data_IF_707490230246
#
_entry.id   IF_707490230246
#
_cell.length_a   1.000
_cell.length_b   1.000
_cell.length_c   1.000
_cell.angle_alpha   90.00
_cell.angle_beta   90.00
_cell.angle_gamma   90.00
#
_symmetry.space_group_name_H-M   'P 1'
#
loop_
_entity.id
_entity.type
_entity.pdbx_description
1 polymer ?
#
# COMPACT_ATOMS: atom_id res chain seq x y z
N UNK A 1 74.52 -7.01 -42.82
CA UNK A 1 75.84 -6.83 -41.84
C UNK A 1 75.30 -5.88 -40.98
N UNK A 2 74.99 -6.51 -39.57
CA UNK A 2 74.17 -6.05 -38.13
C UNK A 2 73.06 -5.06 -38.47
N UNK A 3 72.00 -5.22 -37.46
CA UNK A 3 71.80 -5.81 -36.27
C UNK A 3 70.46 -6.43 -36.23
N UNK A 4 70.13 -7.52 -35.17
CA UNK A 4 68.70 -7.80 -34.79
C UNK A 4 68.24 -6.57 -33.39
N UNK A 5 66.94 -6.07 -33.74
CA UNK A 5 66.36 -5.85 -32.78
C UNK A 5 64.74 -6.74 -32.65
N UNK A 6 64.93 -7.15 -31.67
CA UNK A 6 63.66 -7.96 -30.85
C UNK A 6 62.48 -6.91 -30.85
N UNK A 7 61.15 -6.70 -31.03
CA UNK A 7 60.12 -6.34 -30.32
C UNK A 7 58.67 -7.19 -29.76
N UNK A 8 58.39 -7.16 -28.56
CA UNK A 8 57.70 -8.18 -27.93
C UNK A 8 56.46 -7.63 -28.04
N UNK A 9 55.38 -9.25 -28.41
CA UNK A 9 54.41 -8.86 -28.58
C UNK A 9 53.49 -8.38 -27.60
N UNK A 10 52.86 -7.58 -27.52
CA UNK A 10 51.93 -7.45 -25.66
C UNK A 10 50.48 -7.27 -26.08
N UNK A 11 49.61 -8.02 -26.17
CA UNK A 11 48.13 -8.09 -26.89
C UNK A 11 47.49 -7.12 -25.53
N UNK A 12 46.80 -5.93 -25.71
CA UNK A 12 45.76 -5.85 -24.96
C UNK A 12 44.51 -6.11 -25.63
N UNK A 13 43.47 -6.88 -24.98
CA UNK A 13 42.30 -7.34 -24.95
C UNK A 13 41.64 -5.96 -24.08
N UNK A 14 40.98 -4.68 -24.73
CA UNK A 14 40.14 -4.24 -24.20
C UNK A 14 38.90 -3.85 -25.21
N UNK A 15 37.97 -5.17 -24.87
CA UNK A 15 36.14 -5.00 -25.02
C UNK A 15 36.08 -3.97 -24.52
N UNK A 16 35.52 -2.90 -25.30
CA UNK A 16 34.82 -1.87 -25.36
C UNK A 16 33.25 -2.53 -25.57
N UNK A 17 32.60 -2.10 -23.65
CA UNK A 17 31.53 -2.64 -23.21
C UNK A 17 30.46 -2.13 -23.60
N UNK A 18 29.16 -2.58 -24.08
CA UNK A 18 27.75 -2.01 -24.48
C UNK A 18 27.57 -0.95 -24.01
N UNK A 19 27.51 0.26 -23.93
CA UNK A 19 26.29 1.16 -23.54
C UNK A 19 25.10 0.84 -23.01
N UNK A 20 24.84 0.51 -21.50
CA UNK A 20 23.36 -0.26 -21.42
C UNK A 20 22.61 1.24 -21.50
N UNK A 21 21.41 0.54 -22.25
CA UNK A 21 20.17 1.88 -22.24
C UNK A 21 19.77 1.94 -20.70
N UNK A 22 19.75 3.38 -20.59
CA UNK A 22 19.42 3.83 -19.48
C UNK A 22 18.36 4.45 -19.60
N UNK A 23 16.98 3.34 -19.79
CA UNK A 23 15.43 4.08 -20.14
C UNK A 23 15.43 4.77 -18.91
N UNK A 24 15.72 6.11 -18.65
CA UNK A 24 15.17 7.20 -17.93
C UNK A 24 13.70 7.15 -17.82
N UNK A 25 13.20 6.57 -17.03
CA UNK A 25 11.87 6.59 -16.90
C UNK A 25 11.04 8.23 -16.88
N UNK A 26 10.29 8.20 -17.91
CA UNK A 26 9.71 9.43 -17.84
C UNK A 26 8.88 9.77 -16.51
N UNK A 27 8.85 11.42 -16.13
CA UNK A 27 8.48 12.24 -15.09
C UNK A 27 6.95 11.17 -15.06
N UNK A 28 6.20 10.53 -14.09
CA UNK A 28 5.02 10.37 -14.32
C UNK A 28 4.52 11.31 -13.54
N UNK A 29 3.31 11.52 -14.11
CA UNK A 29 1.91 12.48 -14.61
C UNK A 29 1.85 12.61 -12.69
N UNK A 30 1.50 13.80 -12.22
CA UNK A 30 1.13 13.98 -10.19
C UNK A 30 -0.34 13.23 -10.59
N UNK A 31 -0.60 11.92 -9.74
CA UNK A 31 -1.56 11.21 -9.42
C UNK A 31 -2.99 12.24 -9.15
N UNK A 32 -4.00 12.53 -9.61
CA UNK A 32 -4.87 13.27 -9.20
C UNK A 32 -5.75 12.64 -8.53
N UNK A 33 -6.12 12.53 -7.48
CA UNK A 33 -7.12 11.81 -6.69
C UNK A 33 -8.84 12.44 -6.58
N UNK A 34 -9.69 11.88 -7.50
CA UNK A 34 -10.97 11.87 -7.36
C UNK A 34 -12.23 11.58 -6.60
N UNK A 35 -13.03 12.11 -5.81
CA UNK A 35 -13.68 10.96 -5.13
C UNK A 35 -14.49 10.46 -6.07
N UNK A 36 -14.63 8.86 -5.29
CA UNK A 36 -15.46 7.88 -5.73
C UNK A 36 -14.92 7.44 -7.18
N UNK A 37 -13.74 7.99 -7.49
CA UNK A 37 -12.67 7.03 -8.33
C UNK A 37 -11.09 6.26 -7.46
N UNK A 38 -10.78 5.44 -7.94
CA UNK A 38 -9.93 4.89 -6.99
C UNK A 38 -8.40 4.78 -8.06
N UNK A 39 -7.41 4.42 -7.36
CA UNK A 39 -6.25 4.61 -7.91
C UNK A 39 -5.21 3.13 -7.36
N UNK A 40 -4.18 2.72 -7.49
CA UNK A 40 -3.21 1.91 -7.00
C UNK A 40 -2.73 2.72 -6.10
N UNK A 41 -2.65 4.26 -5.81
CA UNK A 41 -2.25 4.54 -4.63
C UNK A 41 -3.05 4.50 -3.43
N UNK A 42 -4.22 3.96 -3.70
CA UNK A 42 -5.55 4.15 -2.46
C UNK A 42 -5.41 2.92 -1.23
N UNK A 43 -4.41 2.19 -2.21
CA UNK A 43 -4.21 0.42 -1.20
C UNK A 43 -3.41 1.16 -1.04
N UNK A 44 -2.29 1.91 -0.09
CA UNK A 44 -1.05 2.07 0.69
C UNK A 44 -1.33 3.31 1.69
N UNK A 45 -0.49 3.09 2.73
CA UNK A 45 -0.47 3.93 4.12
C UNK A 45 0.87 4.68 3.61
N UNK A 46 1.08 6.04 3.87
CA UNK A 46 2.43 7.10 3.98
C UNK A 46 2.71 7.36 5.26
N UNK A 47 3.58 7.37 5.76
CA UNK A 47 4.48 8.04 6.79
C UNK A 47 4.31 9.35 6.61
N UNK A 48 3.50 10.62 7.36
CA UNK A 48 3.15 11.55 7.83
C UNK A 48 4.71 12.64 7.20
N UNK A 49 5.73 12.10 8.09
CA UNK A 49 7.05 12.59 8.06
C UNK A 49 8.30 12.59 6.66
N UNK A 50 8.25 11.21 6.64
CA UNK A 50 9.17 10.66 5.99
C UNK A 50 8.90 10.50 4.44
N UNK A 51 7.49 10.41 3.93
CA UNK A 51 6.55 9.73 3.08
C UNK A 51 7.06 8.18 2.66
N UNK A 52 7.97 7.95 3.64
CA UNK A 52 7.57 5.80 2.99
C UNK A 52 6.42 5.44 2.73
N UNK A 53 6.08 4.73 1.65
CA UNK A 53 4.93 4.33 1.50
C UNK A 53 5.24 2.57 1.68
N UNK A 54 3.92 2.11 2.60
CA UNK A 54 3.62 0.66 2.89
C UNK A 54 2.35 0.54 1.66
N UNK A 55 2.10 -0.75 0.98
CA UNK A 55 1.46 -0.88 0.03
C UNK A 55 1.35 -2.58 -0.05
N UNK A 56 -0.38 -2.64 -0.37
CA UNK A 56 -0.67 -4.20 -0.74
C UNK A 56 0.44 -4.74 -2.02
N UNK A 57 0.56 -5.95 -1.37
CA UNK A 57 1.81 -6.53 -2.68
C UNK A 57 3.00 -6.72 -2.12
N UNK A 58 3.67 -5.36 -1.03
CA UNK A 58 4.83 -5.41 -0.53
C UNK A 58 5.32 -6.92 0.13
N UNK A 59 6.47 -7.23 -0.23
CA UNK A 59 6.82 -7.95 0.65
C UNK A 59 7.41 -7.72 2.00
N UNK A 60 7.21 -8.73 2.75
CA UNK A 60 7.55 -8.15 4.15
C UNK A 60 9.12 -8.02 4.84
N UNK A 61 10.06 -8.53 3.82
CA UNK A 61 11.78 -7.39 3.67
C UNK A 61 11.47 -6.13 3.11
N UNK A 62 11.06 -5.87 2.32
CA UNK A 62 10.73 -4.54 1.91
C UNK A 62 10.19 -3.56 2.64
N UNK A 63 9.35 -4.01 3.97
CA UNK A 63 8.23 -3.37 4.87
C UNK A 63 9.53 -3.51 6.00
N UNK A 64 10.06 -4.09 6.22
CA UNK A 64 11.18 -4.11 7.82
C UNK A 64 12.30 -3.63 7.14
N UNK A 65 12.48 -2.85 5.85
CA UNK A 65 13.49 -2.40 5.34
C UNK A 65 13.14 -0.64 5.43
N UNK A 66 11.96 -0.61 5.33
CA UNK A 66 11.45 0.81 5.31
C UNK A 66 10.86 1.01 6.88
N UNK A 67 10.68 -0.04 7.52
CA UNK A 67 10.17 0.71 9.08
C UNK A 67 10.89 0.10 10.41
N UNK A 68 12.08 -0.64 10.25
CA UNK A 68 12.45 -1.54 11.07
C UNK A 68 11.28 -2.92 11.34
N UNK A 69 11.93 -3.53 12.66
CA UNK A 69 11.21 -4.36 13.02
C UNK A 69 10.26 -4.40 13.27
N UNK A 70 9.57 -5.36 13.81
CA UNK A 70 7.68 -4.84 14.46
C UNK A 70 7.87 -5.25 15.77
N UNK A 71 7.61 -4.34 16.47
CA UNK A 71 7.62 -3.90 18.01
C UNK A 71 6.87 -5.32 18.68
N UNK A 72 5.96 -5.08 17.78
CA UNK A 72 5.24 -6.80 18.24
C UNK A 72 4.50 -6.91 17.13
N UNK A 73 3.88 -8.40 17.69
CA UNK A 73 3.12 -9.71 16.43
C UNK A 73 2.08 -10.31 17.22
N UNK A 74 0.80 -10.35 16.44
CA UNK A 74 -0.24 -11.72 16.80
C UNK A 74 -0.35 -12.84 16.21
N UNK A 75 0.74 -13.45 16.20
CA UNK A 75 1.06 -14.35 15.35
C UNK A 75 -0.24 -15.68 14.57
N UNK A 76 -1.19 -15.68 16.02
CA UNK A 76 -2.39 -16.33 15.32
C UNK A 76 -3.06 -15.58 14.19
N UNK A 77 -2.90 -14.56 14.17
CA UNK A 77 -3.59 -13.92 12.83
C UNK A 77 -2.02 -13.35 12.02
N UNK A 78 -0.99 -13.64 12.18
CA UNK A 78 0.28 -12.62 11.10
C UNK A 78 -0.22 -11.51 11.34
N UNK A 79 -0.53 -11.34 12.40
CA UNK A 79 -0.45 -9.50 12.09
C UNK A 79 0.46 -8.78 12.94
N UNK A 80 1.46 -7.80 12.29
CA UNK A 80 2.81 -7.86 13.03
C UNK A 80 2.73 -6.10 12.97
N UNK A 81 2.79 -5.51 14.34
CA UNK A 81 2.75 -3.91 14.74
C UNK A 81 3.89 -3.32 14.57
N UNK A 82 3.95 -2.31 14.10
CA UNK A 82 4.62 -1.46 13.66
C UNK A 82 4.47 0.41 14.60
N UNK A 83 5.27 1.05 14.38
CA UNK A 83 4.92 2.20 15.07
C UNK A 83 4.02 2.73 14.44
N UNK A 84 2.64 3.40 14.27
CA UNK A 84 2.02 4.08 13.38
C UNK A 84 1.24 2.91 12.19
N UNK A 85 1.07 1.91 12.20
CA UNK A 85 0.56 0.78 11.38
C UNK A 85 0.68 -0.28 12.01
N UNK A 86 -0.26 -1.57 11.51
CA UNK A 86 -0.39 -2.91 11.54
C UNK A 86 -0.54 -3.39 10.15
N UNK A 87 0.09 -4.44 9.89
CA UNK A 87 0.44 -5.16 8.58
C UNK A 87 -0.02 -6.86 9.08
N UNK A 88 -1.12 -7.50 7.98
CA UNK A 88 -0.62 -8.49 7.54
C UNK A 88 0.01 -8.95 6.67
N UNK A 89 0.35 -10.27 6.64
CA UNK A 89 1.30 -10.99 6.18
C UNK A 89 0.81 -12.15 5.17
N UNK A 90 0.01 -12.43 4.31
CA UNK A 90 -0.03 -14.00 3.82
C UNK A 90 1.26 -14.35 2.97
N UNK A 91 1.65 -15.39 2.82
CA UNK A 91 3.06 -15.77 1.91
C UNK A 91 4.17 -14.85 2.33
N UNK A 92 4.29 -14.18 3.31
CA UNK A 92 5.15 -13.44 3.61
C UNK A 92 4.93 -12.09 2.87
N UNK A 93 3.82 -11.86 2.00
CA UNK A 93 3.56 -10.61 1.16
C UNK A 93 2.28 -9.79 1.82
N UNK A 94 2.12 -8.16 1.93
CA UNK A 94 1.07 -7.42 2.16
C UNK A 94 -0.56 -7.95 2.29
N UNK A 95 -1.32 -8.17 2.43
CA UNK A 95 -2.36 -8.50 1.64
C UNK A 95 -3.46 -8.06 2.74
N UNK A 96 -3.02 -7.09 4.00
CA UNK A 96 -4.04 -6.53 4.77
C UNK A 96 -2.45 -5.13 5.53
N UNK A 97 -3.50 -3.89 5.55
CA UNK A 97 -3.15 -3.20 6.71
C UNK A 97 -3.54 -2.17 7.09
N UNK A 98 -3.68 -1.50 8.85
CA UNK A 98 -4.91 -1.32 9.39
C UNK A 98 -4.02 -0.20 10.41
N UNK A 99 -5.05 0.81 11.04
CA UNK A 99 -4.31 1.83 11.89
C UNK A 99 -6.01 1.87 12.84
N UNK A 100 -5.75 1.53 13.72
CA UNK A 100 -6.48 1.48 14.85
C UNK A 100 -6.27 1.86 16.56
N UNK A 101 -7.16 2.09 17.64
CA UNK A 101 -6.81 2.66 18.61
C UNK A 101 -5.51 1.83 19.19
N UNK A 102 -5.36 0.37 19.29
CA UNK A 102 -4.25 -0.64 19.48
C UNK A 102 -2.89 0.19 18.57
N UNK A 103 -3.12 0.30 17.84
CA UNK A 103 -1.79 0.60 16.80
C UNK A 103 -1.22 2.21 17.13
N UNK A 104 0.77 1.72 17.91
CA UNK A 104 1.15 2.89 18.31
C UNK A 104 1.08 4.20 17.40
N UNK A 105 1.28 5.24 18.06
CA UNK A 105 1.48 6.60 17.11
C UNK A 105 0.53 6.14 16.36
N UNK A 106 -1.09 6.01 16.15
CA UNK A 106 -1.71 5.55 14.87
C UNK A 106 -1.64 6.88 13.74
N UNK A 107 -1.91 8.62 14.57
CA UNK A 107 -1.63 9.46 13.64
C UNK A 107 -0.13 9.80 12.70
N UNK A 108 0.82 8.64 12.78
CA UNK A 108 2.05 8.48 12.11
C UNK A 108 1.91 8.72 10.70
N UNK A 109 1.08 7.72 10.24
CA UNK A 109 0.62 7.39 9.32
C UNK A 109 -1.07 8.00 8.51
N UNK A 110 -0.72 8.51 7.36
CA UNK A 110 -2.41 8.84 6.94
C UNK A 110 -1.99 7.80 4.94
N UNK A 111 -3.23 8.31 4.53
CA UNK A 111 -4.05 7.70 2.91
C UNK A 111 -3.05 8.86 2.38
N UNK A 112 -3.00 8.37 1.13
CA UNK A 112 -2.57 9.47 0.01
C UNK A 112 -3.34 10.47 -0.36
N UNK A 113 -4.49 10.11 0.27
CA UNK A 113 -5.47 11.21 0.30
C UNK A 113 -5.80 11.80 1.03
N UNK A 114 -4.67 12.08 2.00
CA UNK A 114 -4.50 12.75 3.24
C UNK A 114 -5.32 12.27 4.95
N UNK A 115 -6.49 11.24 4.37
CA UNK A 115 -7.08 10.26 5.42
C UNK A 115 -5.86 10.16 6.54
N UNK A 116 -6.39 10.53 7.57
CA UNK A 116 -5.24 10.24 8.80
C UNK A 116 -6.57 9.57 10.22
N UNK A 117 -6.14 9.08 11.36
CA UNK A 117 -6.41 9.00 12.17
C UNK A 117 -7.17 10.08 12.89
N UNK A 118 -8.45 10.11 13.39
CA UNK A 118 -9.43 11.38 13.88
C UNK A 118 -9.74 12.00 13.37
N UNK A 119 -9.59 12.03 11.92
CA UNK A 119 -10.64 12.79 10.63
C UNK A 119 -11.74 12.33 10.52
N UNK A 120 -12.71 13.35 10.80
CA UNK A 120 -14.47 12.92 10.81
C UNK A 120 -14.70 12.79 9.18
N UNK A 121 -16.05 12.00 9.57
CA UNK A 121 -17.09 11.39 8.48
C UNK A 121 -17.25 12.54 7.28
N UNK A 122 -16.73 13.71 7.38
CA UNK A 122 -17.05 14.35 6.42
C UNK A 122 -16.06 14.45 5.43
N UNK A 123 -14.81 14.75 6.57
CA UNK A 123 -13.56 14.68 5.21
C UNK A 123 -13.46 13.29 4.97
N UNK A 124 -13.59 12.07 5.50
CA UNK A 124 -13.75 10.70 4.55
C UNK A 124 -14.56 10.25 3.53
N UNK A 125 -16.11 11.28 3.42
CA UNK A 125 -16.45 11.12 2.40
C UNK A 125 -16.21 12.24 1.34
N UNK A 126 -15.39 13.40 1.90
CA UNK A 126 -14.99 14.26 0.66
C UNK A 126 -13.51 14.05 -0.17
N UNK A 127 -13.24 12.64 0.65
CA UNK A 127 -11.69 12.27 -0.12
C UNK A 127 -12.45 10.72 -1.13
N UNK A 128 -13.28 10.42 -0.35
CA UNK A 128 -13.07 9.01 -0.79
C UNK A 128 -14.58 8.41 -1.59
N UNK A 129 -15.81 9.69 -1.37
CA UNK A 129 -16.63 9.74 -1.87
C UNK A 129 -18.02 8.88 -1.15
N UNK A 130 -19.38 8.27 -2.09
CA UNK A 130 -20.14 7.50 -1.55
C UNK A 130 -19.19 6.27 -1.38
N UNK A 131 -19.81 5.51 0.40
CA UNK A 131 -19.17 3.78 0.16
C UNK A 131 -20.19 3.44 -1.19
N UNK A 132 -20.09 1.48 -0.86
CA UNK A 132 -21.03 0.93 -0.97
C UNK A 132 -21.95 0.33 0.05
N UNK A 133 -21.24 0.02 1.06
CA UNK A 133 -22.02 0.07 2.78
C UNK A 133 -21.50 1.30 3.48
N UNK A 134 -22.74 1.88 4.21
CA UNK A 134 -22.63 2.45 5.28
C UNK A 134 -23.37 2.18 6.04
N UNK A 135 -22.85 1.95 7.08
CA UNK A 135 -24.08 1.21 8.29
C UNK A 135 -23.78 2.35 10.04
N UNK A 136 -24.65 2.44 10.65
CA UNK A 136 -24.62 3.24 11.55
C UNK A 136 -25.16 2.84 12.59
N UNK A 137 -24.16 2.81 13.84
CA UNK A 137 -24.66 1.95 15.12
C UNK A 137 -24.42 2.40 16.36
N UNK A 138 -25.42 3.32 16.83
CA UNK A 138 -24.92 4.13 18.02
C UNK A 138 -24.22 5.49 17.45
N UNK A 139 -23.28 5.44 17.92
CA UNK A 139 -22.36 7.15 18.04
C UNK A 139 -21.08 6.67 16.52
N UNK A 140 -20.91 5.29 16.19
CA UNK A 140 -20.05 4.64 14.95
C UNK A 140 -21.10 4.72 13.80
N UNK A 141 -20.20 5.16 12.79
CA UNK A 141 -20.29 4.95 11.29
C UNK A 141 -19.53 3.82 10.99
N UNK A 142 -19.53 2.90 10.10
CA UNK A 142 -18.46 2.26 9.54
C UNK A 142 -19.13 2.43 8.01
N UNK A 143 -17.88 2.62 7.06
CA UNK A 143 -18.21 3.03 5.42
C UNK A 143 -17.06 1.46 4.76
N UNK A 144 -17.61 1.10 3.45
CA UNK A 144 -17.22 0.14 3.43
C UNK A 144 -17.28 0.62 1.98
N UNK A 145 -15.97 0.68 1.39
CA UNK A 145 -15.71 0.85 -0.33
C UNK A 145 -14.54 -1.12 -0.73
N UNK A 146 -15.40 -1.11 -1.67
CA UNK A 146 -15.18 -2.46 -2.66
C UNK A 146 -14.83 -1.93 -3.64
N UNK A 147 -13.62 -2.64 -4.33
CA UNK A 147 -12.95 -1.83 -5.83
C UNK A 147 -12.41 -3.00 -6.30
N UNK A 148 -12.43 -3.50 -7.49
CA UNK A 148 -12.18 -4.21 -8.19
C UNK A 148 -10.94 -3.31 -9.13
N UNK A 149 -9.84 -4.38 -9.43
CA UNK A 149 -9.11 -4.16 -10.55
C UNK A 149 -9.08 -5.10 -12.17
N UNK A 150 -9.93 -4.40 -12.91
CA UNK A 150 -10.28 -4.80 -14.36
C UNK A 150 -9.78 -4.09 -15.47
N UNK A 151 -8.26 -4.96 -15.65
CA UNK A 151 -7.28 -4.15 -16.86
C UNK A 151 -6.83 -3.52 -16.00
N UNK A 152 -6.74 -1.91 -16.44
CA UNK A 152 -5.93 -0.57 -16.05
C UNK A 152 -6.86 -0.56 -14.92
N UNK A 153 -8.16 -0.39 -15.23
CA UNK A 153 -9.17 0.67 -14.58
C UNK A 153 -9.22 -0.04 -13.18
N UNK A 154 -9.53 0.72 -12.10
CA UNK A 154 -10.04 0.11 -10.94
C UNK A 154 -11.51 0.57 -10.77
N UNK A 155 -12.72 0.08 -10.54
CA UNK A 155 -14.19 0.12 -10.94
C UNK A 155 -14.96 -0.64 -8.93
N UNK A 156 -15.77 0.33 -8.84
CA UNK A 156 -16.36 0.11 -7.50
C UNK A 156 -17.04 -1.31 -8.02
N UNK A 157 -17.63 -2.37 -6.50
CA UNK A 157 -18.15 -3.40 -6.96
C UNK A 157 -19.28 -3.08 -5.87
N UNK A 158 -20.43 -3.61 -6.07
CA UNK A 158 -21.31 -3.16 -4.76
C UNK A 158 -21.35 -4.51 -3.95
N UNK A 159 -20.92 -5.37 -4.09
CA UNK A 159 -20.35 -6.83 -3.21
C UNK A 159 -19.61 -7.38 -3.99
N UNK A 160 -19.49 -8.27 -2.75
CA UNK A 160 -17.93 -9.41 -3.18
C UNK A 160 -18.77 -10.69 -4.50
N UNK A 161 -19.94 -10.46 -4.97
CA UNK A 161 -20.48 -11.59 -5.67
C UNK A 161 -20.33 -10.45 -7.36
N UNK A 162 -20.66 -8.94 -6.53
CA UNK A 162 -20.05 -8.89 -8.54
C UNK A 162 -18.59 -8.44 -8.84
N UNK A 163 -17.69 -9.12 -7.94
CA UNK A 163 -16.41 -9.24 -8.24
C UNK A 163 -16.00 -10.39 -9.66
N UNK A 164 -15.28 -9.86 -10.29
CA UNK A 164 -14.99 -10.83 -11.66
C UNK A 164 -13.96 -11.84 -11.30
N UNK A 165 -13.18 -11.23 -10.79
CA UNK A 165 -11.53 -11.85 -10.09
C UNK A 165 -11.59 -11.12 -8.43
N UNK A 166 -12.17 -12.36 -7.82
CA UNK A 166 -11.43 -12.20 -6.03
C UNK A 166 -10.07 -11.39 -5.61
N UNK A 167 -9.26 -11.62 -7.20
CA UNK A 167 -7.43 -11.96 -6.56
C UNK A 167 -7.24 -10.12 -6.56
N UNK A 168 -8.42 -10.23 -7.83
CA UNK A 168 -8.02 -8.66 -8.23
C UNK A 168 -8.87 -7.06 -6.87
N UNK A 169 -9.63 -7.94 -6.24
CA UNK A 169 -10.87 -7.20 -5.54
C UNK A 169 -9.98 -6.90 -4.32
N UNK A 170 -10.67 -5.31 -3.90
CA UNK A 170 -9.80 -5.13 -2.38
C UNK A 170 -10.83 -4.38 -1.85
N UNK A 171 -10.89 -4.54 -0.65
CA UNK A 171 -11.84 -3.32 0.65
C UNK A 171 -10.80 -2.05 1.04
N UNK A 172 -11.61 -0.99 1.18
CA UNK A 172 -11.14 -0.05 2.66
C UNK A 172 -12.79 0.16 3.16
N UNK A 173 -12.28 -0.08 4.35
CA UNK A 173 -13.15 -0.25 5.58
C UNK A 173 -12.93 0.77 6.90
N UNK A 174 -13.63 1.62 7.15
CA UNK A 174 -13.30 2.63 8.40
C UNK A 174 -14.18 2.56 9.02
N UNK A 175 -14.14 2.93 10.41
CA UNK A 175 -14.86 3.41 11.46
C UNK A 175 -14.65 5.11 11.95
N UNK A 176 -15.67 5.37 11.94
CA UNK A 176 -15.90 6.86 12.45
C UNK A 176 -16.62 6.54 13.81
N UNK A 177 -15.88 7.47 14.93
CA UNK A 177 -17.12 7.84 16.08
C UNK A 177 -17.47 9.55 15.95
N UNK A 178 -18.99 9.63 16.31
CA UNK A 178 -19.37 11.04 15.81
C UNK A 178 -18.46 12.43 16.58
N UNK A 179 -17.80 11.88 17.78
CA UNK A 179 -17.15 12.37 18.35
C UNK A 179 -15.45 12.81 18.35
N UNK A 180 -14.75 11.56 18.63
CA UNK A 180 -13.81 11.21 17.99
C UNK A 180 -13.08 11.27 17.03
N UNK A 181 -14.28 11.41 15.62
CA UNK A 181 -13.84 10.71 14.28
C UNK A 181 -12.65 9.30 13.92
N UNK A 182 -12.33 8.96 12.64
CA UNK A 182 -11.60 8.44 12.14
C UNK A 182 -11.07 7.39 13.56
N UNK A 183 -11.18 5.81 14.42
CA UNK A 183 -10.47 5.11 15.31
C UNK A 183 -10.10 3.92 14.66
N UNK A 184 -10.95 3.50 13.32
CA UNK A 184 -10.19 2.62 12.41
C UNK A 184 -10.24 2.90 11.24
N UNK A 185 -9.35 2.38 10.60
CA UNK A 185 -9.07 2.01 9.24
C UNK A 185 -8.28 0.91 8.50
N UNK A 186 -8.74 0.44 7.53
CA UNK A 186 -8.30 -0.84 7.00
C UNK A 186 -8.20 -1.03 4.94
N UNK A 187 -6.73 -1.14 4.87
CA UNK A 187 -6.87 -1.55 3.05
C UNK A 187 -6.21 -2.81 3.48
N UNK A 188 -7.34 -3.66 2.50
CA UNK A 188 -7.34 -5.14 2.28
C UNK A 188 -7.23 -5.82 1.04
N UNK A 189 -6.47 -7.37 0.50
CA UNK A 189 -7.04 -7.77 -0.52
C UNK A 189 -8.73 -8.29 -0.12
N UNK A 190 -9.22 -9.27 -0.87
CA UNK A 190 -10.64 -9.72 -0.92
C UNK A 190 -10.28 -11.05 0.33
N UNK A 191 -9.46 -11.31 0.90
CA UNK A 191 -9.22 -13.06 1.26
C UNK A 191 -9.00 -12.67 2.66
N UNK A 192 -8.12 -11.72 3.05
CA UNK A 192 -8.11 -11.07 4.31
C UNK A 192 -9.58 -10.23 4.51
N UNK A 193 -9.89 -9.90 3.54
CA UNK A 193 -11.33 -9.12 4.11
C UNK A 193 -12.05 -9.69 4.42
N UNK A 194 -12.98 -10.81 3.66
CA UNK A 194 -13.41 -12.00 4.49
C UNK A 194 -12.92 -13.57 5.37
N UNK A 195 -11.74 -13.53 5.54
CA UNK A 195 -11.06 -14.27 6.66
C UNK A 195 -10.17 -13.57 7.21
N UNK A 196 -10.18 -13.17 8.09
CA UNK A 196 -9.27 -12.22 8.49
C UNK A 196 -8.26 -12.86 9.58
N UNK A 197 -8.69 -14.52 9.68
CA UNK A 197 -7.66 -15.32 10.76
C UNK A 197 -6.34 -16.03 9.97
N UNK A 198 -6.63 -15.82 8.77
CA UNK A 198 -6.35 -16.61 7.59
C UNK A 198 -6.61 -18.21 7.54
#
# INVERSE_FOLDING_TARGET
MYKSLLLIILAFLTACSSVGNNSVSEPTEPVSFEAGAFVDQDLSLVHAENKKSIKLGMSRKEVEKLLGEPTESIDFMKVYIYSGIKVHYAEDIVDGMMIDDNTPNPASFQTPRGLQYGDSLEQIESLYGEPQDKTINGQTTTLVYLIEKRGDQWEPIRNWDEAQNKEKAYSISINVDAEAGMFFYMAANYQFSVNPTG
#
